data_IF_843308991846
#
_entry.id   IF_843308991846
#
_cell.length_a   1.000
_cell.length_b   1.000
_cell.length_c   1.000
_cell.angle_alpha   90.00
_cell.angle_beta   90.00
_cell.angle_gamma   90.00
#
_symmetry.space_group_name_H-M   'P 1'
#
loop_
_entity.id
_entity.type
_entity.pdbx_description
1 polymer ?
#
# COMPACT_ATOMS: atom_id res chain seq x y z
N UNK A 1 -4.30 -12.64 -5.77
CA UNK A 1 -3.41 -11.48 -5.71
C UNK A 1 -2.35 -11.69 -6.41
N UNK A 2 -1.56 -10.61 -7.36
CA UNK A 2 -0.48 -10.59 -8.06
C UNK A 2 0.34 -8.98 -8.06
N UNK A 3 1.24 -9.61 -7.65
CA UNK A 3 2.72 -9.02 -7.05
C UNK A 3 2.86 -8.26 -8.76
N UNK A 4 3.24 -6.90 -8.59
CA UNK A 4 4.10 -6.11 -9.04
C UNK A 4 4.79 -4.82 -8.47
N UNK A 5 5.73 -4.58 -9.44
CA UNK A 5 6.66 -3.54 -9.21
C UNK A 5 6.83 -2.10 -10.03
N UNK A 6 6.70 -0.49 -9.20
CA UNK A 6 6.90 0.31 -10.40
C UNK A 6 7.71 1.21 -9.54
N UNK A 7 8.08 1.73 -10.49
CA UNK A 7 9.56 3.07 -9.96
C UNK A 7 8.70 4.57 -9.96
N UNK A 8 8.91 4.68 -8.04
CA UNK A 8 8.45 6.15 -7.53
C UNK A 8 9.32 6.74 -7.16
N UNK A 9 9.72 7.77 -7.86
CA UNK A 9 11.09 8.33 -7.14
C UNK A 9 12.11 7.97 -6.94
N UNK A 10 12.68 7.14 -8.41
CA UNK A 10 13.75 5.93 -8.43
C UNK A 10 13.67 4.84 -7.60
N UNK A 11 12.37 4.90 -6.78
CA UNK A 11 12.72 3.63 -5.77
C UNK A 11 11.53 2.84 -6.27
N UNK A 12 12.50 1.38 -6.52
CA UNK A 12 11.23 0.42 -6.75
C UNK A 12 10.64 -0.34 -5.59
N UNK A 13 9.15 0.13 -5.76
CA UNK A 13 7.88 -0.22 -4.92
C UNK A 13 6.84 -1.56 -5.47
N UNK A 14 6.89 -2.30 -4.99
CA UNK A 14 6.63 -3.35 -4.68
C UNK A 14 5.04 -3.18 -4.05
N UNK A 15 3.88 -4.06 -5.10
CA UNK A 15 2.47 -3.61 -5.06
C UNK A 15 1.68 -4.38 -5.20
N UNK A 16 0.25 -4.80 -4.80
CA UNK A 16 -0.55 -5.93 -5.80
C UNK A 16 -1.96 -4.90 -5.84
N UNK A 17 -2.88 -5.06 -6.98
CA UNK A 17 -3.79 -4.48 -7.31
C UNK A 17 -4.88 -5.26 -7.98
N UNK A 18 -6.51 -4.93 -7.44
CA UNK A 18 -7.32 -5.33 -8.07
C UNK A 18 -8.58 -4.38 -8.44
N UNK A 19 -8.15 -3.57 -9.49
CA UNK A 19 -8.72 -2.21 -9.86
C UNK A 19 -10.40 -2.87 -10.45
N UNK A 20 -11.45 -2.38 -9.79
CA UNK A 20 -12.76 -2.58 -10.62
C UNK A 20 -13.21 -0.95 -10.06
N UNK A 21 -13.83 -0.60 -11.58
CA UNK A 21 -14.39 0.56 -11.54
C UNK A 21 -15.66 0.63 -10.72
N UNK A 22 -16.23 1.72 -10.61
CA UNK A 22 -17.54 1.81 -9.50
C UNK A 22 -17.17 1.36 -7.87
N UNK A 23 -16.11 0.91 -7.57
CA UNK A 23 -16.06 0.36 -6.24
C UNK A 23 -15.64 1.84 -5.67
N UNK A 24 -15.27 1.69 -4.14
CA UNK A 24 -14.70 2.56 -3.13
C UNK A 24 -13.12 2.15 -3.46
N UNK A 25 -12.53 3.29 -3.48
CA UNK A 25 -10.93 2.57 -3.47
C UNK A 25 -10.55 2.63 -1.74
N UNK A 26 -9.57 1.36 -1.76
CA UNK A 26 -9.15 1.10 -0.82
C UNK A 26 -7.04 1.01 -0.95
N UNK A 27 -6.77 1.86 0.05
CA UNK A 27 -5.23 1.72 0.03
C UNK A 27 -4.59 0.75 1.21
N UNK A 28 -3.64 -0.47 1.19
CA UNK A 28 -3.41 -1.20 2.16
C UNK A 28 -2.19 -0.73 2.71
N UNK A 29 -1.97 0.28 3.01
CA UNK A 29 -0.14 0.32 3.25
C UNK A 29 0.07 -0.73 4.70
N UNK A 30 0.85 -1.65 4.24
CA UNK A 30 0.84 -2.48 5.70
C UNK A 30 1.75 -1.67 6.76
N UNK A 31 1.63 -1.61 8.14
CA UNK A 31 2.28 -1.18 8.84
C UNK A 31 3.09 -1.49 9.58
N UNK A 32 4.35 -1.55 9.88
CA UNK A 32 5.25 -2.81 10.78
C UNK A 32 4.55 -4.12 11.07
N UNK A 33 5.73 -5.17 11.36
CA UNK A 33 6.88 -5.39 10.57
C UNK A 33 6.32 -6.04 8.54
N UNK A 34 4.69 -6.07 8.47
CA UNK A 34 4.34 -6.73 7.51
C UNK A 34 4.19 -6.42 6.29
N UNK A 35 4.94 -7.38 5.27
CA UNK A 35 4.84 -7.01 3.78
C UNK A 35 3.12 -7.27 3.56
N UNK A 36 2.86 -6.71 2.13
CA UNK A 36 1.86 -6.68 1.39
C UNK A 36 1.19 -8.16 1.80
N UNK A 37 1.95 -9.16 1.20
CA UNK A 37 1.59 -10.41 1.91
C UNK A 37 0.88 -10.70 2.85
N UNK A 38 0.54 -10.07 3.80
CA UNK A 38 -0.18 -10.28 4.66
C UNK A 38 -1.59 -10.24 4.45
N UNK A 39 -1.62 -9.49 3.30
CA UNK A 39 -3.34 -9.34 3.12
C UNK A 39 -3.59 -10.07 2.32
N UNK A 40 -2.68 -11.20 2.23
CA UNK A 40 -3.32 -12.47 1.36
C UNK A 40 -4.52 -13.26 1.49
N UNK A 41 -4.16 -13.41 2.91
CA UNK A 41 -5.90 -14.61 3.81
C UNK A 41 -7.01 -13.92 3.17
N UNK A 42 -7.33 -12.46 2.99
CA UNK A 42 -8.16 -11.96 3.16
C UNK A 42 -8.45 -10.71 1.59
N UNK A 43 -7.36 -10.87 0.89
CA UNK A 43 -7.37 -10.57 -0.53
C UNK A 43 -8.54 -10.82 -1.12
N UNK A 44 -9.28 -12.02 -1.29
CA UNK A 44 -10.24 -12.13 -2.13
C UNK A 44 -11.57 -11.80 -1.90
N UNK A 45 -11.79 -11.41 -0.60
CA UNK A 45 -12.82 -11.12 -0.02
C UNK A 45 -12.87 -9.31 -0.03
N UNK A 46 -11.78 -8.63 0.59
CA UNK A 46 -11.52 -7.29 0.38
C UNK A 46 -11.78 -6.61 -1.39
N UNK A 47 -11.36 -7.74 -2.36
CA UNK A 47 -11.66 -7.35 -3.70
C UNK A 47 -12.39 -7.52 -4.48
N UNK A 48 -13.36 -8.49 -3.63
CA UNK A 48 -14.97 -8.45 -3.88
C UNK A 48 -15.91 -6.73 -3.74
N UNK A 49 -15.40 -6.11 -2.73
CA UNK A 49 -15.94 -4.66 -2.25
C UNK A 49 -15.50 -3.29 -2.53
N UNK A 50 -13.88 -3.70 -2.87
CA UNK A 50 -13.21 -2.59 -3.05
C UNK A 50 -12.28 -2.51 -4.11
N UNK A 51 -11.94 -1.14 -4.69
CA UNK A 51 -10.44 -1.44 -5.52
C UNK A 51 -9.40 -1.00 -4.89
N UNK A 52 -9.15 -2.28 -4.61
CA UNK A 52 -7.52 -2.38 -3.54
C UNK A 52 -6.39 -2.28 -4.45
N UNK A 53 -5.46 -1.50 -3.49
CA UNK A 53 -3.96 -1.44 -4.27
C UNK A 53 -3.60 -1.46 -2.35
N UNK A 54 -2.40 -2.74 -2.31
CA UNK A 54 -1.60 -2.93 -1.22
C UNK A 54 -0.13 -2.80 -1.66
N UNK A 55 0.09 -2.05 -0.91
CA UNK A 55 1.58 -2.18 -1.56
C UNK A 55 2.74 -1.95 -0.15
N UNK A 56 3.99 -2.46 -0.30
CA UNK A 56 5.07 -2.07 0.77
C UNK A 56 5.50 -1.09 0.90
N UNK A 57 6.16 -0.55 1.91
CA UNK A 57 6.83 0.74 2.25
C UNK A 57 7.87 0.42 1.89
N UNK A 58 8.75 1.67 1.67
CA UNK A 58 10.21 2.31 1.00
C UNK A 58 11.05 1.13 2.31
N UNK A 59 11.81 0.08 2.06
CA UNK A 59 12.73 -0.58 3.14
C UNK A 59 12.09 -1.71 3.81
N UNK A 60 10.26 -1.95 2.86
CA UNK A 60 9.90 -2.88 3.57
C UNK A 60 9.54 -4.45 2.48
N UNK A 61 9.28 -5.47 2.59
CA UNK A 61 8.84 -6.68 2.04
C UNK A 61 9.55 -6.49 0.85
N UNK A 62 9.08 -6.17 -0.50
CA UNK A 62 9.83 -6.37 -1.66
C UNK A 62 10.28 -5.20 -2.51
N UNK A 63 9.86 -3.91 -1.81
CA UNK A 63 10.12 -2.89 -2.00
C UNK A 63 11.67 -2.45 -2.18
N UNK A 64 12.64 -1.37 -3.16
CA UNK A 64 13.89 -1.03 -2.81
C UNK A 64 13.93 -0.21 -1.64
N UNK A 65 15.50 -0.35 -1.26
CA UNK A 65 15.31 0.59 0.21
C UNK A 65 15.82 2.22 -0.36
N UNK A 66 14.73 2.82 0.54
CA UNK A 66 15.58 4.46 0.19
C UNK A 66 16.16 4.77 1.77
N UNK A 67 17.23 6.07 1.02
CA UNK A 67 18.43 6.36 1.78
C UNK A 67 17.08 7.28 2.81
N UNK A 68 16.11 7.58 2.83
CA UNK A 68 15.81 8.42 3.50
C UNK A 68 13.77 8.12 3.82
N UNK A 69 13.53 7.94 4.61
CA UNK A 69 12.18 7.13 5.06
C UNK A 69 11.30 8.22 5.86
N UNK A 70 10.71 9.29 5.84
CA UNK A 70 9.85 10.01 6.77
C UNK A 70 8.25 9.29 7.17
N UNK A 71 8.79 8.83 8.22
CA UNK A 71 7.23 8.22 8.77
C UNK A 71 6.72 9.20 9.14
N UNK A 72 5.30 9.76 8.44
CA UNK A 72 4.24 10.97 9.15
C UNK A 72 3.66 9.95 10.67
N UNK A 73 3.30 10.26 11.71
CA UNK A 73 2.33 9.70 12.78
C UNK A 73 1.18 10.81 12.11
N UNK A 74 0.36 10.55 11.49
CA UNK A 74 -1.05 11.48 11.63
C UNK A 74 -1.70 10.92 13.27
N UNK A 75 -1.52 11.46 14.21
CA UNK A 75 -1.62 10.99 15.55
C UNK A 75 -3.18 11.28 15.70
N UNK A 76 -4.05 9.94 15.51
CA UNK A 76 -5.20 9.75 15.84
C UNK A 76 -5.07 7.84 16.61
N UNK A 77 -5.36 8.65 18.31
CA UNK A 77 -5.31 7.35 19.20
C UNK A 77 -5.93 5.97 18.93
N UNK A 78 -4.89 4.90 19.59
CA UNK A 78 -5.05 3.83 19.26
C UNK A 78 -5.26 2.70 18.22
N UNK A 79 -4.85 2.94 17.10
CA UNK A 79 -4.75 1.94 15.86
C UNK A 79 -3.06 2.78 15.12
N UNK A 80 -1.91 2.56 15.48
CA UNK A 80 -1.08 2.85 14.56
C UNK A 80 -1.05 2.20 13.05
N UNK A 81 -1.75 2.62 12.51
CA UNK A 81 -1.91 2.71 10.59
C UNK A 81 -1.02 3.87 10.35
N UNK A 82 -0.23 3.83 9.55
CA UNK A 82 0.64 4.60 9.04
C UNK A 82 -0.17 4.92 7.47
N UNK A 83 -0.24 6.18 7.08
CA UNK A 83 -1.40 6.55 6.15
C UNK A 83 -0.31 7.47 5.16
N UNK A 84 0.10 7.16 4.19
CA UNK A 84 0.50 7.67 3.03
C UNK A 84 -0.67 8.39 2.63
N UNK A 85 -1.06 9.32 1.95
CA UNK A 85 -2.00 10.34 0.93
C UNK A 85 -1.00 10.33 -0.35
N UNK A 86 -1.07 9.52 -0.96
CA UNK A 86 -1.09 10.49 -2.56
C UNK A 86 -1.92 11.34 -3.40
N UNK A 87 -1.47 12.61 -4.03
CA UNK A 87 -2.74 12.98 -4.32
C UNK A 87 -2.51 12.60 -5.95
N UNK A 88 -3.80 11.72 -6.03
CA UNK A 88 -3.70 11.31 -7.38
C UNK A 88 -4.40 12.24 -8.55
N UNK A 89 -3.51 13.29 -8.34
CA UNK A 89 -3.64 14.28 -9.42
C UNK A 89 -4.62 13.71 -10.77
N UNK A 90 -5.44 14.03 -11.52
CA UNK A 90 -5.56 13.58 -12.61
C UNK A 90 -5.18 14.78 -13.63
N UNK A 91 -4.21 13.91 -14.30
CA UNK A 91 -3.64 14.55 -15.46
C UNK A 91 -3.34 13.50 -16.36
#
# INVERSE_FOLDING_TARGET
MKFQTTIIDGIGVRFAASRTAGKPQMLLASPQPMSVLTCRNWWDQISQSFDVVAVDLPNHGGSDPARRVTVGDAGCGHTRMAWASADVGAA
#
